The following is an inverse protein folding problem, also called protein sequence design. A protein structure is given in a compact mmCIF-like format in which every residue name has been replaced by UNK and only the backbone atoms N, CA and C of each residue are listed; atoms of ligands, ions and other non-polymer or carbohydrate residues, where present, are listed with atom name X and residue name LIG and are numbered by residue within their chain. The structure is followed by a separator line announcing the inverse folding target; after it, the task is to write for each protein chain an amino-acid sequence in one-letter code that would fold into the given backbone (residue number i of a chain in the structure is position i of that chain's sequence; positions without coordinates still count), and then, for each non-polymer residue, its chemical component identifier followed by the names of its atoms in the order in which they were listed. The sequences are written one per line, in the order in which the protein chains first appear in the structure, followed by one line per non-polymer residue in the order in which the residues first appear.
data_IF_310308035509
#
_entry.id   IF_310308035509
#
_cell.length_a   1.000
_cell.length_b   1.000
_cell.length_c   1.000
_cell.angle_alpha   90.00
_cell.angle_beta   90.00
_cell.angle_gamma   90.00
#
_symmetry.space_group_name_H-M   'P 1'
#
loop_
_entity.id
_entity.type
_entity.pdbx_description
1 polymer ?
#
# COMPACT_ATOMS: atom_id res chain seq x y z
N UNK A 1 -41.13 15.89 0.41
CA UNK A 1 -39.27 15.30 -0.11
C UNK A 1 -39.82 14.14 -1.01
N UNK A 2 -39.74 14.31 -2.47
CA UNK A 2 -39.42 13.69 -3.79
C UNK A 2 -38.56 12.54 -3.70
N UNK A 3 -39.77 11.19 -3.96
CA UNK A 3 -38.55 9.79 -3.76
C UNK A 3 -36.95 10.09 -4.75
N UNK A 4 -37.19 11.41 -5.59
CA UNK A 4 -35.74 11.50 -6.56
C UNK A 4 -34.75 11.45 -5.92
N UNK A 5 -34.58 12.23 -4.12
CA UNK A 5 -33.98 12.61 -3.53
C UNK A 5 -33.17 11.44 -2.55
N UNK A 6 -33.91 10.64 -2.70
CA UNK A 6 -33.66 9.39 -1.97
C UNK A 6 -33.01 8.22 -2.95
N UNK A 7 -33.24 8.37 -4.71
CA UNK A 7 -32.54 7.79 -5.17
C UNK A 7 -30.58 8.09 -5.57
N UNK A 8 -30.99 9.93 -5.92
CA UNK A 8 -29.70 10.11 -5.72
C UNK A 8 -28.54 9.90 -4.22
N UNK A 9 -28.99 10.14 -3.07
CA UNK A 9 -28.24 9.48 -1.89
C UNK A 9 -27.87 8.23 -1.73
N UNK A 10 -28.82 7.62 -2.05
CA UNK A 10 -28.10 6.19 -2.46
C UNK A 10 -27.31 5.63 -3.22
N UNK A 11 -27.23 6.48 -4.52
CA UNK A 11 -26.16 5.95 -5.57
C UNK A 11 -24.93 6.92 -5.36
N UNK A 12 -25.01 7.29 -4.52
CA UNK A 12 -23.25 8.21 -3.91
C UNK A 12 -22.72 7.32 -2.87
N UNK A 13 -23.44 6.09 -1.80
CA UNK A 13 -23.33 5.55 -0.99
C UNK A 13 -22.67 3.92 -1.47
N UNK A 14 -22.76 3.74 -2.75
CA UNK A 14 -22.47 2.33 -3.44
C UNK A 14 -21.15 2.75 -3.76
N UNK A 15 -20.76 4.10 -4.21
CA UNK A 15 -18.59 4.39 -4.57
C UNK A 15 -17.67 3.69 -3.35
N UNK A 16 -18.11 3.91 -2.14
CA UNK A 16 -17.47 3.77 -1.07
C UNK A 16 -17.15 2.23 -0.54
N UNK A 17 -17.69 1.55 -0.98
CA UNK A 17 -17.77 -0.30 -1.16
C UNK A 17 -16.14 -0.57 -1.51
N UNK A 18 -14.93 0.61 -1.10
CA UNK A 18 -13.65 -0.05 -1.66
C UNK A 18 -13.30 -1.21 -0.51
N UNK A 19 -13.64 -1.86 -1.69
CA UNK A 19 -12.61 -3.45 -1.25
C UNK A 19 -12.34 -3.77 0.40
N UNK A 20 -13.12 -5.01 1.10
CA UNK A 20 -12.09 -5.63 2.12
C UNK A 20 -11.31 -6.01 1.40
N UNK A 21 -10.13 -5.47 0.91
CA UNK A 21 -8.42 -5.90 0.58
C UNK A 21 -7.95 -6.93 2.19
N UNK A 22 -7.82 -8.17 1.25
CA UNK A 22 -7.20 -9.11 1.96
C UNK A 22 -5.29 -8.87 2.66
N UNK A 23 -5.42 -9.04 3.68
CA UNK A 23 -3.85 -8.24 3.77
C UNK A 23 -2.82 -8.99 3.15
N UNK A 24 -3.02 -10.27 2.88
CA UNK A 24 -1.73 -11.50 2.24
C UNK A 24 -1.30 -10.65 0.94
N UNK A 25 -2.80 -11.07 0.14
CA UNK A 25 -1.89 -10.23 -1.38
C UNK A 25 -1.35 -8.62 -0.74
N UNK A 26 -1.25 -7.77 0.23
CA UNK A 26 -0.09 -6.94 0.11
C UNK A 26 1.30 -7.25 0.40
N UNK A 27 1.44 -8.21 1.43
CA UNK A 27 2.24 -8.21 1.77
C UNK A 27 3.05 -9.34 0.90
N UNK A 28 2.47 -9.84 0.11
CA UNK A 28 3.24 -10.27 -1.12
C UNK A 28 3.55 -9.46 -2.20
N UNK A 29 2.61 -8.34 -2.17
CA UNK A 29 3.30 -7.40 -3.25
C UNK A 29 4.40 -6.89 -2.64
N UNK A 30 4.36 -6.27 -1.61
CA UNK A 30 5.81 -5.82 -0.95
C UNK A 30 6.85 -7.05 -0.87
N UNK A 31 6.98 -7.87 -0.29
CA UNK A 31 7.52 -8.68 -0.23
C UNK A 31 8.09 -9.28 -2.40
N UNK A 32 7.69 -9.41 -2.97
CA UNK A 32 8.23 -9.01 -4.40
C UNK A 32 8.77 -8.06 -4.87
N UNK A 33 8.26 -6.48 -4.16
CA UNK A 33 9.05 -5.47 -4.55
C UNK A 33 10.39 -5.41 -3.85
N UNK A 34 10.95 -6.14 -2.70
CA UNK A 34 11.86 -6.47 -1.79
C UNK A 34 12.74 -7.00 -2.84
N UNK A 35 12.14 -8.06 -2.87
CA UNK A 35 13.15 -9.11 -4.12
C UNK A 35 13.77 -8.49 -5.85
N UNK A 36 12.71 -7.37 -6.12
CA UNK A 36 13.44 -6.74 -7.16
C UNK A 36 14.38 -5.39 -6.34
N UNK A 37 14.40 -5.28 -5.76
CA UNK A 37 15.57 -4.39 -5.17
C UNK A 37 16.97 -5.11 -5.18
N UNK A 38 16.98 -5.85 -4.30
CA UNK A 38 17.57 -7.09 -4.21
C UNK A 38 18.32 -7.39 -5.57
N UNK A 39 17.56 -7.59 -6.37
CA UNK A 39 17.84 -7.88 -7.93
C UNK A 39 18.39 -6.57 -8.57
N UNK A 40 18.09 -5.09 -8.60
CA UNK A 40 18.48 -4.18 -9.15
C UNK A 40 19.78 -3.64 -8.15
N UNK A 41 20.38 -4.10 -6.96
CA UNK A 41 20.89 -3.89 -6.15
C UNK A 41 22.28 -5.18 -6.92
N UNK A 42 22.05 -5.61 -7.42
CA UNK A 42 22.68 -6.82 -7.39
C UNK A 42 23.34 -6.35 -9.07
N UNK A 43 21.65 -5.53 -10.39
CA UNK A 43 22.36 -5.41 -11.34
C UNK A 43 23.25 -4.19 -11.52
N UNK A 44 23.16 -3.53 -10.55
CA UNK A 44 23.73 -1.96 -9.98
C UNK A 44 25.60 -1.93 -9.97
N UNK A 45 25.82 -3.41 -9.09
CA UNK A 45 26.89 -3.48 -8.76
C UNK A 45 27.96 -4.45 -9.20
N UNK A 46 27.14 -5.00 -10.54
CA UNK A 46 28.00 -5.97 -11.07
C UNK A 46 28.64 -4.88 -12.59
N UNK A 47 30.37 -5.19 -13.28
CA UNK A 47 30.33 -4.36 -14.00
C UNK A 47 30.81 -5.31 -15.30
N UNK A 48 29.78 -6.80 -15.50
CA UNK A 48 29.60 -7.30 -16.57
C UNK A 48 28.13 -6.98 -17.28
N UNK A 49 27.98 -6.64 -18.29
CA UNK A 49 27.16 -6.19 -19.13
C UNK A 49 25.82 -7.12 -19.59
N UNK A 50 25.89 -8.31 -19.07
CA UNK A 50 25.46 -10.11 -19.77
C UNK A 50 25.02 -10.29 -17.86
N UNK A 51 25.58 -10.26 -17.14
CA UNK A 51 25.18 -9.76 -15.93
C UNK A 51 24.31 -9.07 -15.23
N UNK A 52 24.06 -7.87 -15.45
CA UNK A 52 23.78 -6.65 -15.71
C UNK A 52 22.40 -6.58 -15.86
N UNK A 53 21.95 -7.51 -17.24
CA UNK A 53 20.64 -8.03 -18.06
C UNK A 53 20.12 -8.83 -17.36
N UNK A 54 21.07 -9.72 -16.79
CA UNK A 54 20.30 -11.19 -16.31
C UNK A 54 19.83 -11.02 -14.86
N UNK A 55 20.23 -9.54 -13.90
CA UNK A 55 19.75 -9.53 -13.03
C UNK A 55 18.66 -8.05 -12.70
N UNK A 56 18.90 -7.59 -14.14
CA UNK A 56 17.60 -6.66 -14.43
C UNK A 56 16.16 -7.46 -14.82
N UNK A 57 16.25 -8.73 -15.40
CA UNK A 57 15.71 -9.43 -15.57
C UNK A 57 15.09 -10.21 -14.71
N UNK A 58 15.94 -10.33 -13.70
CA UNK A 58 15.19 -10.92 -12.50
C UNK A 58 14.44 -10.17 -11.82
N UNK A 59 15.00 -8.71 -11.71
CA UNK A 59 14.01 -7.86 -10.95
C UNK A 59 12.56 -7.49 -11.67
N UNK A 60 12.64 -7.51 -12.76
CA UNK A 60 11.26 -7.39 -13.82
C UNK A 60 10.24 -8.61 -13.61
N UNK A 61 10.64 -9.49 -13.46
CA UNK A 61 9.75 -10.47 -13.50
C UNK A 61 9.42 -10.64 -11.98
N UNK A 62 9.90 -9.71 -10.54
CA UNK A 62 9.83 -9.48 -9.34
C UNK A 62 8.98 -8.64 -9.64
N UNK A 63 8.73 -7.62 -10.01
CA UNK A 63 8.25 -6.38 -10.13
C UNK A 63 6.55 -6.57 -11.48
N UNK A 64 6.89 -7.70 -12.03
CA UNK A 64 5.04 -8.43 -12.53
C UNK A 64 4.28 -8.93 -11.62
N UNK A 65 5.23 -9.77 -10.64
CA UNK A 65 4.34 -10.29 -9.36
C UNK A 65 3.94 -9.19 -8.35
N UNK A 66 4.62 -8.25 -8.56
CA UNK A 66 4.36 -7.61 -7.42
C UNK A 66 3.21 -6.69 -7.46
N UNK A 67 3.63 -6.18 -9.10
CA UNK A 67 2.02 -5.58 -9.87
C UNK A 67 0.41 -6.36 -9.53
N UNK A 68 0.92 -7.73 -10.05
CA UNK A 68 -0.25 -8.41 -10.12
C UNK A 68 -0.95 -8.34 -8.38
N UNK A 69 -0.23 -8.90 -7.62
CA UNK A 69 -0.51 -8.61 -6.08
C UNK A 69 -0.78 -7.09 -5.62
N UNK A 70 -0.40 -5.96 -6.09
CA UNK A 70 -0.74 -4.65 -5.39
C UNK A 70 -1.57 -4.42 -5.98
N UNK A 71 -2.30 -4.83 -7.24
CA UNK A 71 -3.52 -4.69 -7.91
C UNK A 71 -4.71 -5.57 -7.07
N UNK A 72 -4.37 -6.65 -6.35
CA UNK A 72 -5.48 -7.85 -5.77
C UNK A 72 -5.37 -6.70 -4.55
N UNK A 73 -4.23 -6.35 -3.87
CA UNK A 73 -4.81 -5.37 -2.98
C UNK A 73 -5.38 -4.20 -3.11
N UNK A 74 -5.26 -3.36 -4.22
CA UNK A 74 -5.70 -1.77 -4.65
C UNK A 74 -4.36 -0.84 -4.24
N UNK A 75 -3.30 -1.36 -4.05
CA UNK A 75 -2.54 -0.34 -3.93
C UNK A 75 -2.36 0.66 -4.68
N UNK A 76 -2.71 1.74 -5.81
CA UNK A 76 -2.86 1.59 -7.14
C UNK A 76 -1.83 2.90 -6.96
N UNK A 77 -1.28 3.41 -5.90
CA UNK A 77 -0.01 4.13 -6.05
C UNK A 77 0.80 3.53 -6.32
N UNK A 78 1.32 2.53 -5.47
CA UNK A 78 2.44 1.41 -5.95
C UNK A 78 1.96 0.65 -6.93
N UNK A 79 1.41 0.11 -7.10
CA UNK A 79 1.24 -0.46 -9.05
C UNK A 79 1.48 0.47 -10.07
N UNK A 80 1.62 1.93 -9.71
CA UNK A 80 1.68 2.73 -10.75
C UNK A 80 3.21 2.98 -10.89
N UNK A 81 4.01 3.54 -9.42
CA UNK A 81 5.06 2.99 -9.78
C UNK A 81 6.08 1.71 -10.34
N UNK A 82 5.48 0.69 -9.25
CA UNK A 82 6.17 -0.53 -9.99
C UNK A 82 5.74 -0.64 -11.29
N UNK A 83 5.38 -0.12 -12.23
CA UNK A 83 4.79 -0.25 -13.69
C UNK A 83 5.86 0.73 -14.27
N UNK A 84 5.85 2.24 -13.29
CA UNK A 84 6.91 2.39 -14.48
C UNK A 84 8.44 2.00 -14.14
N UNK A 85 8.65 1.27 -12.97
CA UNK A 85 9.87 0.79 -12.80
C UNK A 85 10.31 -0.17 -13.88
N UNK A 86 8.89 -1.02 -14.08
CA UNK A 86 8.84 -2.44 -14.98
C UNK A 86 9.11 -1.65 -16.52
N UNK A 87 8.26 -0.21 -16.70
CA UNK A 87 9.05 -0.12 -18.08
C UNK A 87 10.44 0.61 -18.25
N UNK A 88 11.28 1.08 -17.40
CA UNK A 88 12.75 1.25 -17.19
C UNK A 88 13.87 0.36 -17.30
N UNK A 89 12.85 -0.88 -17.00
CA UNK A 89 13.70 -2.49 -17.10
C UNK A 89 14.02 -2.87 -18.69
N UNK A 90 12.85 -2.73 -19.45
CA UNK A 90 12.83 -2.68 -20.95
C UNK A 90 13.94 -1.66 -22.20
N UNK A 91 14.07 -0.66 -21.38
CA UNK A 91 15.29 0.47 -21.74
C UNK A 91 16.78 -0.25 -21.12
N UNK A 92 16.89 -0.62 -20.39
CA UNK A 92 17.80 -1.70 -19.79
C UNK A 92 18.84 -2.51 -20.97
N UNK A 93 17.14 -3.35 -21.19
CA UNK A 93 17.26 -4.60 -22.31
C UNK A 93 17.65 -4.06 -23.53
N UNK A 94 17.48 -2.52 -24.13
CA UNK A 94 17.47 -1.91 -25.38
C UNK A 94 19.30 -1.04 -25.42
N UNK A 95 19.45 -1.09 -24.39
CA UNK A 95 20.46 0.26 -23.87
C UNK A 95 21.92 -0.37 -25.19
N UNK A 96 22.36 0.33 -25.77
CA UNK A 96 23.57 0.01 -26.41
C UNK A 96 24.61 -0.57 -25.91
N UNK A 97 24.92 0.81 -25.05
CA UNK A 97 26.85 0.42 -24.23
C UNK A 97 26.06 -0.01 -22.29
N UNK A 98 26.82 -0.07 -21.70
CA UNK A 98 26.85 -0.34 -20.19
C UNK A 98 26.21 0.37 -19.06
N UNK A 99 27.18 1.83 -19.60
CA UNK A 99 26.60 3.24 -18.80
C UNK A 99 24.79 3.40 -19.37
N UNK A 100 24.81 3.52 -20.16
CA UNK A 100 23.24 3.49 -20.67
C UNK A 100 22.65 2.83 -19.83
N UNK A 101 22.32 1.22 -19.66
CA UNK A 101 21.89 0.18 -19.48
C UNK A 101 21.76 0.33 -17.83
N UNK A 102 23.33 1.02 -16.89
CA UNK A 102 23.07 1.52 -15.59
C UNK A 102 22.22 2.63 -15.05
N UNK A 103 22.43 3.44 -15.85
CA UNK A 103 21.44 4.51 -15.89
C UNK A 103 19.63 4.30 -15.64
N UNK A 104 19.31 3.35 -17.03
CA UNK A 104 17.94 3.18 -16.77
C UNK A 104 17.71 1.98 -15.40
N UNK A 105 18.84 0.79 -14.91
CA UNK A 105 19.03 0.09 -13.82
C UNK A 105 18.53 1.11 -12.62
N UNK A 106 19.76 1.97 -12.59
CA UNK A 106 19.16 2.91 -10.75
C UNK A 106 17.56 3.59 -11.22
N UNK A 107 17.26 4.15 -12.50
CA UNK A 107 15.72 4.38 -12.65
C UNK A 107 14.78 3.72 -12.39
N UNK A 108 15.04 2.53 -12.68
CA UNK A 108 14.07 1.30 -12.35
C UNK A 108 13.98 0.90 -10.75
N UNK A 109 15.38 1.47 -10.36
CA UNK A 109 15.38 0.80 -8.90
C UNK A 109 14.86 1.92 -7.76
N UNK A 110 15.24 3.31 -8.41
CA UNK A 110 14.08 4.29 -7.61
C UNK A 110 13.16 4.24 -7.82
N UNK A 111 11.76 3.74 -9.15
CA UNK A 111 10.77 4.00 -8.97
C UNK A 111 10.44 2.87 -8.17
N UNK A 112 11.10 1.54 -8.23
CA UNK A 112 10.62 0.34 -7.17
C UNK A 112 10.91 0.87 -5.77
N UNK A 113 11.55 1.74 -5.29
CA UNK A 113 11.85 2.14 -3.83
C UNK A 113 10.47 3.20 -3.76
N UNK A 114 9.94 3.55 -4.80
CA UNK A 114 8.77 4.79 -4.32
C UNK A 114 7.93 3.80 -4.18
N UNK A 115 7.40 2.62 -5.05
CA UNK A 115 6.89 1.79 -4.96
C UNK A 115 7.01 1.14 -3.78
N UNK A 116 7.90 0.72 -2.89
CA UNK A 116 7.86 0.08 -1.31
C UNK A 116 7.26 0.86 -0.71
N UNK A 117 7.83 2.20 -0.65
CA UNK A 117 7.20 3.65 0.48
C UNK A 117 5.46 3.37 -0.05
N UNK A 118 4.99 3.52 -1.16
CA UNK A 118 3.67 3.43 -1.30
C UNK A 118 2.74 2.32 -0.75
N UNK A 119 3.44 1.58 -0.75
CA UNK A 119 2.83 0.20 -0.51
C UNK A 119 2.93 -0.23 1.11
N UNK A 120 3.86 0.69 1.83
CA UNK A 120 3.96 0.26 3.28
C UNK A 120 3.21 1.38 4.00
N UNK A 121 2.72 2.63 2.95
CA UNK A 121 1.63 3.46 3.24
C UNK A 121 0.56 3.17 3.25
N UNK A 122 0.09 1.97 2.24
CA UNK A 122 -0.89 1.32 1.97
C UNK A 122 -1.07 0.46 3.36
N UNK A 123 -0.38 -0.32 3.07
CA UNK A 123 -0.29 -1.48 4.35
C UNK A 123 -0.68 -0.66 5.89
N UNK A 124 -0.25 0.30 5.74
CA UNK A 124 -0.47 0.99 7.46
C UNK A 124 -2.19 1.89 7.24
N UNK A 125 -2.33 1.87 6.01
CA UNK A 125 -3.99 2.26 5.96
C UNK A 125 -5.02 1.29 6.40
N UNK A 126 -4.67 0.49 5.89
CA UNK A 126 -4.96 -1.47 6.37
C UNK A 126 -4.89 -1.30 7.81
N UNK A 127 -4.13 -1.24 8.62
CA UNK A 127 -3.92 -1.64 9.84
C UNK A 127 -4.67 -0.61 10.56
N UNK A 128 -4.59 0.94 10.35
CA UNK A 128 -5.39 1.91 11.80
C UNK A 128 -6.80 2.02 10.88
N UNK A 129 -7.41 1.63 9.75
CA UNK A 129 -8.98 0.95 9.41
C UNK A 129 -8.88 0.23 10.10
N UNK A 130 -8.59 -0.91 10.70
CA UNK A 130 -8.99 -2.51 11.27
C UNK A 130 -9.11 -1.74 12.99
N UNK A 131 -7.61 -1.42 13.04
CA UNK A 131 -8.13 -1.18 14.62
C UNK A 131 -9.39 -0.30 15.54
N UNK A 132 -9.36 0.72 14.30
CA UNK A 132 -11.02 1.83 14.62
C UNK A 132 -11.94 1.57 14.75
N UNK A 133 -12.01 0.28 13.84
CA UNK A 133 -13.62 -0.50 13.57
C UNK A 133 -13.49 -1.74 14.75
N UNK A 134 -12.59 -1.87 15.24
CA UNK A 134 -12.39 -2.89 16.50
C UNK A 134 -13.35 -2.01 17.87
N UNK A 135 -12.81 -0.35 17.69
CA UNK A 135 -13.38 0.13 18.84
C UNK A 135 -14.40 0.77 18.99
N UNK A 136 -14.64 1.11 17.33
CA UNK A 136 -16.90 1.42 17.10
C UNK A 136 -17.45 0.23 17.58
N UNK A 137 -16.89 -0.90 17.80
CA UNK A 137 -18.04 -2.43 17.48
C UNK A 137 -17.69 -2.67 19.43
N UNK A 138 -17.36 -1.56 20.17
CA UNK A 138 -17.14 -2.07 21.38
C UNK A 138 -18.29 -1.48 22.33
N UNK A 139 -19.33 -1.87 22.91
CA UNK A 139 -20.76 -1.43 23.53
C UNK A 139 -20.05 -0.73 24.71
N UNK A 140 -20.43 0.66 24.50
CA UNK A 140 -20.46 1.63 25.25
C UNK A 140 -20.60 1.25 26.82
N UNK A 141 -19.83 1.31 27.74
CA UNK A 141 -20.18 0.84 29.21
C UNK A 141 -21.41 1.93 29.20
N UNK A 142 -22.28 1.05 30.18
CA UNK A 142 -23.50 2.27 29.97
C UNK A 142 -23.32 3.01 31.48
N UNK A 143 -23.56 3.96 31.08
CA UNK A 143 -23.67 4.99 32.22
C UNK A 143 -24.38 4.71 33.70
N UNK A 144 -22.94 4.60 34.71
CA UNK A 144 -24.01 4.15 36.18
C UNK A 144 -25.03 4.91 36.27
N UNK A 145 -26.15 5.09 36.42
CA UNK A 145 -27.29 6.28 36.62
C UNK A 145 -26.98 5.90 38.29
N UNK A 146 -26.40 6.69 38.74
CA UNK A 146 -26.23 7.40 40.43
C UNK A 146 -26.79 8.81 40.89
N UNK A 147 -27.64 9.29 40.77
CA UNK A 147 -27.53 10.53 41.28
C UNK A 147 -27.40 10.16 43.29
N UNK A 148 -26.22 10.73 43.43
CA UNK A 148 -26.21 10.71 45.07
C UNK A 148 -26.26 12.03 45.24
N UNK A 149 -27.76 12.04 45.87
CA UNK A 149 -28.08 13.54 46.33
C UNK A 149 -27.70 13.55 47.74
N UNK A 150 -26.84 14.72 47.82
CA UNK A 150 -26.47 15.30 49.23
C UNK A 150 -26.81 15.59 50.06
N UNK A 151 -27.78 15.03 51.01
CA UNK A 151 -28.80 15.76 51.73
C UNK A 151 -27.94 16.17 53.29
N UNK A 152 -28.45 17.38 53.24
CA UNK A 152 -27.93 18.30 54.62
C UNK A 152 -28.81 17.79 55.77
N UNK A 153 -27.37 17.37 56.47
CA UNK A 153 -28.23 17.26 58.25
C UNK A 153 -26.90 18.09 58.92
N UNK A 154 -27.21 19.25 59.12
CA UNK A 154 -26.61 20.15 59.59
C UNK A 154 -26.63 19.74 61.33
N UNK A 155 -25.53 19.84 62.25
CA UNK A 155 -25.33 19.59 63.90
C UNK A 155 -24.94 20.85 64.47
N UNK A 156 -25.60 21.68 65.13
CA UNK A 156 -25.30 22.81 65.98
C UNK A 156 -24.42 22.30 66.78
N UNK A 157 -23.20 23.20 67.13
CA UNK A 157 -22.93 23.34 69.03
C UNK A 157 -21.31 24.20 68.42
#
# INVERSE_FOLDING_TARGET
MSLRFITIVLLFTSINTFSFQNKKPCNKAYQHLDDAILSFEKAYRTDHSKDLRNFTNKAKNSLLKAMNAAKECGCTDALSAALDGAIETKKVMKANNFEDALYYVSMSRNYTEEALEYMSDCLLEYEVLFEGKVLDSLPLPKEPHSIIAIDSLGWAK
#
